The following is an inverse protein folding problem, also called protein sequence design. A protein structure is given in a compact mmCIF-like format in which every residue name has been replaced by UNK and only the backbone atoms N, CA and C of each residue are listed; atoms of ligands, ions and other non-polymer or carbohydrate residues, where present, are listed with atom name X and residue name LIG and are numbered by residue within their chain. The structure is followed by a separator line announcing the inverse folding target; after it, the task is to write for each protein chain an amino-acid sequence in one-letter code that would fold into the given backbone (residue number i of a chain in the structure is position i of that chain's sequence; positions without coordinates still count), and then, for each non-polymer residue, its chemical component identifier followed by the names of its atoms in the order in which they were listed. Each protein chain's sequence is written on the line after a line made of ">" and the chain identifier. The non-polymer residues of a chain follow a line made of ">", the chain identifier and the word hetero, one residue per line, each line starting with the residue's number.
data_IF_900630061243
#
_entry.id   IF_900630061243
#
_cell.length_a   1.000
_cell.length_b   1.000
_cell.length_c   1.000
_cell.angle_alpha   90.00
_cell.angle_beta   90.00
_cell.angle_gamma   90.00
#
_symmetry.space_group_name_H-M   'P 1'
#
loop_
_entity.id
_entity.type
_entity.pdbx_description
1 polymer ?
#
# COMPACT_ATOMS: atom_id res chain seq x y z
N UNK A 1 1.93 35.80 -32.91
CA UNK A 1 1.12 34.63 -33.30
C UNK A 1 1.60 33.01 -33.54
N UNK A 2 2.82 32.61 -33.53
CA UNK A 2 3.85 31.82 -33.47
C UNK A 2 3.30 31.11 -32.05
N UNK A 3 3.90 31.98 -31.12
CA UNK A 3 4.35 31.33 -30.03
C UNK A 3 3.40 31.52 -28.83
N UNK A 4 2.52 32.14 -29.53
CA UNK A 4 1.15 32.09 -28.53
C UNK A 4 0.30 31.13 -29.14
N UNK A 5 0.31 30.61 -30.24
CA UNK A 5 -0.39 29.06 -30.75
C UNK A 5 0.30 28.24 -30.15
N UNK A 6 1.18 27.63 -30.18
CA UNK A 6 1.80 26.72 -29.33
C UNK A 6 2.37 27.09 -27.74
N UNK A 7 1.53 28.12 -27.15
CA UNK A 7 1.48 27.93 -25.51
C UNK A 7 0.05 27.48 -25.52
N UNK A 8 -1.01 28.06 -26.57
CA UNK A 8 -2.22 27.73 -26.60
C UNK A 8 -2.64 25.94 -26.49
N UNK A 9 -1.67 25.56 -27.18
CA UNK A 9 -1.85 24.33 -27.54
C UNK A 9 -1.59 23.73 -26.40
N UNK A 10 -0.25 23.88 -25.81
CA UNK A 10 0.59 23.20 -24.46
C UNK A 10 -0.44 23.63 -23.39
N UNK A 11 -1.34 24.29 -23.04
CA UNK A 11 -2.32 24.65 -22.07
C UNK A 11 -3.38 23.74 -22.83
N UNK A 12 -4.13 23.50 -24.06
CA UNK A 12 -5.08 22.58 -24.26
C UNK A 12 -3.98 21.45 -24.04
N UNK A 13 -3.18 20.91 -24.67
CA UNK A 13 -3.08 19.33 -24.17
C UNK A 13 -2.66 19.51 -22.68
N UNK A 14 -2.43 20.09 -21.68
CA UNK A 14 -2.04 20.47 -20.24
C UNK A 14 -3.65 19.92 -19.36
N UNK A 15 -4.91 20.48 -20.50
CA UNK A 15 -6.46 20.88 -19.99
C UNK A 15 -7.05 19.42 -19.94
N UNK A 16 -6.22 18.75 -21.37
CA UNK A 16 -6.59 17.29 -21.62
C UNK A 16 -6.49 16.31 -20.60
N UNK A 17 -5.48 16.26 -19.92
CA UNK A 17 -4.83 15.16 -19.20
C UNK A 17 -5.35 14.90 -17.66
N UNK A 18 -6.27 16.26 -17.48
CA UNK A 18 -6.81 16.40 -16.41
C UNK A 18 -8.46 15.55 -16.21
N UNK A 19 -8.53 14.42 -17.22
CA UNK A 19 -10.11 14.18 -17.40
C UNK A 19 -9.98 12.64 -17.90
N UNK A 20 -9.24 12.27 -18.72
CA UNK A 20 -8.70 10.73 -19.45
C UNK A 20 -8.25 9.33 -18.84
N UNK A 21 -7.93 9.69 -17.96
CA UNK A 21 -7.25 8.03 -17.39
C UNK A 21 -7.25 8.00 -15.85
N UNK A 22 -8.25 7.34 -15.83
CA UNK A 22 -8.69 6.97 -14.37
C UNK A 22 -7.88 5.65 -14.39
N UNK A 23 -6.06 5.38 -14.13
CA UNK A 23 -5.66 4.38 -14.55
C UNK A 23 -6.30 3.10 -14.22
N UNK A 24 -5.82 2.13 -14.81
CA UNK A 24 -6.42 0.77 -14.26
C UNK A 24 -6.11 0.75 -12.53
N UNK A 25 -4.74 0.92 -12.10
CA UNK A 25 -4.37 1.19 -10.88
C UNK A 25 -5.69 2.08 -10.02
N UNK A 26 -5.93 3.12 -10.28
CA UNK A 26 -6.79 4.50 -9.52
C UNK A 26 -7.66 3.76 -9.51
N UNK A 27 -9.00 2.68 -10.40
CA UNK A 27 -9.97 2.23 -10.36
C UNK A 27 -9.86 1.26 -9.43
N UNK A 28 -8.51 0.27 -9.53
CA UNK A 28 -8.63 -0.80 -8.33
C UNK A 28 -8.13 -0.60 -6.96
N UNK A 29 -7.63 0.64 -7.04
CA UNK A 29 -7.33 1.73 -5.87
C UNK A 29 -8.70 2.22 -5.74
N UNK A 30 -9.32 2.74 -6.05
CA UNK A 30 -10.62 3.27 -5.50
C UNK A 30 -11.86 1.79 -5.23
N UNK A 31 -11.73 1.26 -5.92
CA UNK A 31 -12.30 -0.52 -5.96
C UNK A 31 -12.28 -1.18 -4.26
N UNK A 32 -10.74 -1.03 -3.67
CA UNK A 32 -10.19 -1.81 -3.33
C UNK A 32 -10.57 -0.72 -1.75
N UNK A 33 -10.54 0.63 -2.02
CA UNK A 33 -10.85 1.56 -0.83
C UNK A 33 -12.74 1.45 -0.46
N UNK A 34 -13.47 1.64 -1.95
CA UNK A 34 -14.86 1.67 -1.13
C UNK A 34 -14.92 0.38 -0.38
N UNK A 35 -14.57 -0.82 -0.85
CA UNK A 35 -14.86 -2.30 -0.02
C UNK A 35 -14.74 -1.73 1.28
N UNK A 36 -13.32 -1.60 1.43
CA UNK A 36 -12.77 -1.09 3.22
C UNK A 36 -13.80 -0.07 3.89
N UNK A 37 -14.25 0.40 3.09
CA UNK A 37 -15.49 1.75 3.40
C UNK A 37 -16.93 1.42 3.31
N UNK A 38 -16.92 -0.04 3.45
CA UNK A 38 -18.23 -0.05 3.34
C UNK A 38 -18.94 -1.07 4.57
N UNK A 39 -20.32 -1.21 4.51
CA UNK A 39 -20.70 -1.47 5.68
C UNK A 39 -20.77 -2.72 5.67
N UNK A 40 -20.46 -3.92 4.39
CA UNK A 40 -20.20 -5.50 4.43
C UNK A 40 -18.73 -5.35 4.81
N UNK A 41 -17.90 -4.53 4.94
CA UNK A 41 -16.23 -4.36 5.30
C UNK A 41 -16.73 -4.53 7.33
N UNK A 42 -17.06 -3.22 7.27
CA UNK A 42 -17.52 -3.28 8.91
C UNK A 42 -18.73 -4.14 9.66
N UNK A 43 -19.43 -4.42 9.07
CA UNK A 43 -19.95 -5.69 9.54
C UNK A 43 -19.01 -7.44 10.04
N UNK A 44 -18.18 -7.31 9.16
CA UNK A 44 -17.41 -8.12 8.91
C UNK A 44 -16.38 -8.24 10.34
N UNK A 45 -15.85 -6.57 10.47
CA UNK A 45 -14.66 -5.81 11.33
C UNK A 45 -15.66 -6.28 12.64
N UNK A 46 -16.96 -6.70 12.96
CA UNK A 46 -17.17 -7.04 14.28
C UNK A 46 -17.18 -8.10 15.19
N UNK A 47 -16.81 -9.24 13.89
CA UNK A 47 -17.00 -10.34 14.53
C UNK A 47 -15.33 -11.33 14.05
N UNK A 48 -14.73 -9.94 13.53
CA UNK A 48 -13.19 -10.77 13.08
C UNK A 48 -12.00 -9.88 14.13
N UNK A 49 -10.75 -10.46 13.81
CA UNK A 49 -9.77 -9.65 14.43
C UNK A 49 -9.30 -9.29 13.27
N UNK A 50 -8.27 -8.21 13.71
CA UNK A 50 -7.41 -7.73 12.33
C UNK A 50 -6.73 -8.14 11.13
N UNK A 51 -5.69 -9.41 11.41
CA UNK A 51 -5.38 -10.73 10.49
C UNK A 51 -6.20 -11.23 10.18
N UNK A 52 -7.94 -11.46 10.02
CA UNK A 52 -8.66 -11.70 9.35
C UNK A 52 -9.14 -11.11 8.28
N UNK A 53 -9.17 -9.92 8.91
CA UNK A 53 -9.41 -8.58 7.75
C UNK A 53 -8.91 -8.41 6.44
N UNK A 54 -7.56 -8.19 7.39
CA UNK A 54 -6.25 -8.33 6.43
C UNK A 54 -6.41 -9.43 5.09
N UNK A 55 -7.04 -10.76 5.40
CA UNK A 55 -7.10 -11.55 4.37
C UNK A 55 -8.55 -11.55 3.46
N UNK A 56 -9.32 -10.83 4.48
CA UNK A 56 -10.72 -10.30 3.26
C UNK A 56 -10.05 -9.58 2.68
N UNK A 57 -9.32 -8.35 3.06
CA UNK A 57 -9.33 -7.46 1.87
C UNK A 57 -8.13 -8.21 0.62
N UNK A 58 -7.27 -8.83 0.90
CA UNK A 58 -5.99 -9.53 -0.03
C UNK A 58 -6.89 -10.20 -0.98
N UNK A 59 -7.91 -11.15 -0.32
CA UNK A 59 -9.20 -11.78 -1.17
C UNK A 59 -10.00 -10.91 -1.93
N UNK A 60 -10.27 -10.35 -1.38
CA UNK A 60 -10.90 -9.23 -2.23
C UNK A 60 -10.09 -8.66 -3.61
N UNK A 61 -8.60 -8.05 -2.97
CA UNK A 61 -8.08 -7.47 -4.67
C UNK A 61 -7.70 -8.69 -5.61
N UNK A 62 -7.76 -9.95 -5.19
CA UNK A 62 -7.55 -11.07 -5.45
C UNK A 62 -8.78 -11.23 -6.53
N UNK A 63 -10.28 -10.89 -6.40
CA UNK A 63 -11.24 -11.42 -7.23
C UNK A 63 -10.95 -9.96 -8.18
N UNK A 64 -10.72 -8.76 -7.47
CA UNK A 64 -10.46 -7.73 -8.48
C UNK A 64 -9.57 -7.59 -9.72
N UNK A 65 -8.64 -8.63 -9.57
CA UNK A 65 -7.51 -8.69 -10.30
C UNK A 65 -7.45 -10.15 -10.93
N UNK A 66 -8.84 -10.80 -11.00
CA UNK A 66 -8.75 -11.83 -11.29
C UNK A 66 -7.79 -13.12 -11.19
N UNK A 67 -7.88 -12.99 -9.77
CA UNK A 67 -6.70 -14.02 -9.28
C UNK A 67 -4.88 -13.96 -10.15
N UNK A 68 -5.08 -13.08 -10.70
CA UNK A 68 -3.49 -12.16 -10.69
C UNK A 68 -3.27 -12.13 -9.25
N UNK A 69 -2.13 -12.70 -9.13
CA UNK A 69 -1.37 -12.38 -7.68
C UNK A 69 -0.46 -11.04 -7.44
N UNK A 70 0.24 -10.81 -8.37
CA UNK A 70 1.51 -10.11 -9.00
C UNK A 70 0.29 -8.53 -8.97
N UNK A 71 -0.80 -8.89 -9.72
CA UNK A 71 -1.33 -7.17 -9.68
C UNK A 71 -2.00 -7.39 -8.39
N UNK A 72 -2.44 -8.12 -7.90
CA UNK A 72 -3.20 -8.10 -6.58
C UNK A 72 -2.38 -6.86 -5.34
N UNK A 73 -1.51 -8.18 -5.20
CA UNK A 73 0.09 -7.38 -4.37
C UNK A 73 0.43 -5.72 -5.05
N UNK A 74 0.23 -5.60 -5.98
CA UNK A 74 0.24 -4.72 -6.49
C UNK A 74 -0.57 -3.29 -6.42
N UNK A 75 -1.62 -3.69 -6.39
CA UNK A 75 -2.49 -2.46 -6.10
C UNK A 75 -3.36 -2.58 -4.61
N UNK A 76 -2.81 -3.37 -3.84
CA UNK A 76 -2.67 -4.05 -2.49
C UNK A 76 -1.99 -2.71 -1.81
N UNK A 77 -1.07 -2.65 -2.26
CA UNK A 77 0.06 -1.84 -1.90
C UNK A 77 0.01 -0.27 -1.81
N UNK A 78 -1.07 0.73 -2.74
CA UNK A 78 -1.36 1.45 -2.35
C UNK A 78 -2.75 1.83 -2.12
N UNK A 79 -3.59 0.57 -1.73
CA UNK A 79 -5.06 0.84 -1.43
C UNK A 79 -5.34 0.75 0.05
N UNK A 80 -3.91 0.20 0.94
CA UNK A 80 -3.91 0.55 2.35
C UNK A 80 -3.19 1.67 2.41
N UNK A 81 -2.70 2.17 1.90
CA UNK A 81 -1.97 3.70 2.24
C UNK A 81 -2.50 4.25 2.93
N UNK A 82 -2.02 4.81 4.18
CA UNK A 82 -3.23 5.60 5.26
C UNK A 82 -3.13 7.15 5.22
N UNK A 83 -1.93 7.48 4.11
CA UNK A 83 -1.83 8.95 3.38
C UNK A 83 -2.00 9.03 1.79
N UNK A 84 -2.25 10.03 1.48
CA UNK A 84 -3.00 10.37 -0.24
C UNK A 84 -1.54 11.24 -0.76
N UNK A 85 -0.74 11.70 -0.15
CA UNK A 85 0.58 12.59 -0.43
C UNK A 85 2.13 11.44 -0.19
N UNK A 86 2.84 11.51 -0.75
CA UNK A 86 4.48 11.62 0.00
C UNK A 86 5.16 12.88 -0.18
N UNK A 87 5.61 12.94 1.08
CA UNK A 87 6.51 14.60 0.68
C UNK A 87 7.84 14.00 0.05
N UNK A 88 8.08 14.45 -1.36
CA UNK A 88 9.56 14.67 -2.05
C UNK A 88 10.42 15.70 -1.36
N UNK A 89 11.53 15.53 -0.48
CA UNK A 89 12.03 16.87 -0.70
C UNK A 89 13.44 16.27 -1.07
N UNK A 90 14.26 17.48 -2.15
CA UNK A 90 15.31 17.11 -2.63
C UNK A 90 16.77 17.65 -1.15
N UNK A 91 17.61 17.17 -0.98
CA UNK A 91 18.39 16.89 -0.31
C UNK A 91 19.55 18.55 -0.40
N UNK A 92 19.60 18.53 -1.59
CA UNK A 92 20.33 19.68 -2.50
C UNK A 92 19.99 20.53 -2.34
N UNK A 93 18.40 20.71 -3.60
CA UNK A 93 17.83 22.36 -3.33
C UNK A 93 16.84 22.72 -3.19
N UNK A 94 16.72 21.72 -1.94
CA UNK A 94 15.00 22.29 -0.79
C UNK A 94 14.29 22.82 -1.16
N UNK A 95 13.96 21.74 -2.03
CA UNK A 95 12.58 21.75 -2.94
C UNK A 95 11.77 20.90 -1.85
N UNK A 96 10.63 20.90 -1.75
CA UNK A 96 9.45 20.25 -0.95
C UNK A 96 8.23 20.17 -2.22
N UNK A 97 8.31 18.87 -2.81
CA UNK A 97 6.94 18.59 -3.82
C UNK A 97 5.88 17.50 -3.04
N UNK A 98 4.81 17.71 -2.88
CA UNK A 98 3.93 16.78 -2.71
C UNK A 98 3.22 15.85 -3.59
N UNK A 99 4.22 14.73 -3.66
CA UNK A 99 3.38 13.84 -5.41
C UNK A 99 1.99 13.13 -4.58
N UNK A 100 1.23 13.42 -4.94
CA UNK A 100 -0.37 12.79 -4.76
C UNK A 100 0.01 11.13 -5.03
N UNK A 101 -0.03 10.54 -4.48
CA UNK A 101 -1.08 8.79 -4.26
C UNK A 101 -2.09 8.38 -4.73
N UNK A 102 -2.58 7.59 -5.89
CA UNK A 102 -3.65 6.92 -5.68
C UNK A 102 -4.65 6.81 -4.79
N UNK A 103 -5.60 7.43 -4.76
CA UNK A 103 -6.48 7.34 -3.61
C UNK A 103 -8.29 7.52 -4.49
N UNK A 104 -9.27 7.39 -3.16
CA UNK A 104 -10.36 7.24 -3.55
C UNK A 104 -11.17 8.91 -3.01
N UNK A 105 -12.06 9.27 -3.34
CA UNK A 105 -12.56 10.51 -3.23
C UNK A 105 -12.43 10.74 -1.91
N UNK A 106 -12.32 11.94 -1.36
CA UNK A 106 -12.09 11.93 0.67
C UNK A 106 -12.63 11.41 1.35
N UNK A 107 -14.31 11.09 0.93
CA UNK A 107 -15.15 11.01 2.11
C UNK A 107 -14.53 8.98 2.02
N UNK A 108 -14.42 8.46 1.32
CA UNK A 108 -14.38 6.74 1.07
C UNK A 108 -12.81 6.83 1.74
N UNK A 109 -12.16 7.53 0.83
CA UNK A 109 -10.64 7.62 1.73
C UNK A 109 -10.74 7.45 2.93
N UNK A 110 -11.08 8.72 4.07
CA UNK A 110 -11.24 9.22 4.78
C UNK A 110 -12.05 7.87 6.07
N UNK A 111 -12.88 7.26 5.20
CA UNK A 111 -13.93 6.12 6.15
C UNK A 111 -12.78 4.61 6.02
N UNK A 112 -12.52 4.42 4.50
CA UNK A 112 -11.28 3.45 4.41
C UNK A 112 -10.24 3.17 5.67
N UNK A 113 -9.54 4.87 6.01
CA UNK A 113 -8.59 4.88 6.79
C UNK A 113 -9.05 4.42 8.20
N UNK A 114 -10.39 4.80 8.92
CA UNK A 114 -10.66 4.68 9.97
C UNK A 114 -10.93 3.01 10.04
N UNK A 115 -11.55 2.67 9.06
CA UNK A 115 -11.67 0.98 8.95
C UNK A 115 -10.38 -0.04 8.72
N UNK A 116 -9.42 0.71 8.63
CA UNK A 116 -8.04 -0.66 7.96
C UNK A 116 -7.68 -0.56 9.16
N UNK A 117 -7.38 -2.45 9.59
CA UNK A 117 -7.00 -3.18 10.31
C UNK A 117 -5.51 -2.49 10.78
N UNK A 118 -5.13 -2.44 12.22
CA UNK A 118 -4.32 -1.27 12.87
C UNK A 118 -3.72 -2.47 14.22
N UNK A 119 -4.00 -3.72 14.57
CA UNK A 119 -3.69 -4.31 15.57
C UNK A 119 -2.82 -5.96 14.71
N UNK A 120 -1.99 -5.65 14.03
CA UNK A 120 -1.04 -6.36 13.30
C UNK A 120 0.06 -7.16 14.06
N UNK A 121 0.73 -6.71 15.04
CA UNK A 121 1.27 -7.13 15.96
C UNK A 121 1.29 -7.45 17.76
N UNK A 122 1.57 -8.00 17.85
CA UNK A 122 1.26 -8.19 19.19
C UNK A 122 1.58 -7.24 20.06
N UNK A 123 2.58 -6.19 20.06
CA UNK A 123 3.19 -4.40 20.46
C UNK A 123 2.67 -3.60 19.68
N UNK A 124 1.09 -3.74 18.95
CA UNK A 124 0.43 -2.96 18.12
C UNK A 124 0.22 -1.52 19.19
N UNK A 125 0.46 -0.57 18.57
CA UNK A 125 0.18 0.53 19.45
C UNK A 125 -1.65 1.07 19.53
N UNK A 126 -2.10 1.02 21.13
CA UNK A 126 -3.26 1.17 20.96
C UNK A 126 -4.15 2.45 20.08
N UNK A 127 -3.90 3.01 19.81
CA UNK A 127 -4.18 4.40 19.78
C UNK A 127 -5.03 4.08 18.34
N UNK A 128 -5.64 5.19 17.52
CA UNK A 128 -6.28 5.59 16.59
C UNK A 128 -5.75 4.91 15.46
N UNK A 129 -4.42 5.30 14.85
CA UNK A 129 -4.12 4.89 13.99
C UNK A 129 -3.30 3.59 13.98
N UNK A 130 -2.82 2.83 15.05
CA UNK A 130 -2.06 1.67 15.19
C UNK A 130 -0.41 1.31 14.48
N UNK A 131 -1.07 -0.16 13.22
CA UNK A 131 -0.30 -0.12 12.49
C UNK A 131 -0.55 0.02 11.17
N UNK A 132 -1.28 0.58 11.10
CA UNK A 132 -2.26 0.82 9.49
C UNK A 132 -1.26 0.82 8.40
N UNK A 133 -0.10 1.78 8.66
CA UNK A 133 1.01 2.05 7.40
C UNK A 133 1.75 1.29 7.55
N UNK A 134 1.94 -0.32 7.76
CA UNK A 134 2.78 -1.48 8.11
C UNK A 134 2.34 -2.28 7.05
N UNK A 135 0.48 -2.12 6.99
CA UNK A 135 0.39 -2.80 5.95
C UNK A 135 1.09 -2.85 4.35
N UNK A 136 0.90 -1.07 3.92
CA UNK A 136 1.51 -1.20 2.73
C UNK A 136 3.24 -1.18 2.94
N UNK A 137 3.69 -1.33 3.73
CA UNK A 137 4.99 -2.46 3.89
C UNK A 137 5.27 -3.91 3.55
N UNK A 138 4.44 -4.60 4.15
CA UNK A 138 3.94 -6.10 3.97
C UNK A 138 3.45 -6.26 2.53
N UNK A 139 2.72 -5.54 1.84
CA UNK A 139 1.81 -5.76 1.13
C UNK A 139 3.24 -5.42 -0.55
N UNK A 140 3.86 -4.59 -0.31
CA UNK A 140 4.83 -4.00 -0.98
C UNK A 140 6.41 -4.69 -1.07
N UNK A 141 6.64 -5.45 -0.40
CA UNK A 141 7.67 -6.17 -0.03
C UNK A 141 7.04 -8.03 -0.37
N UNK A 142 5.93 -8.37 -0.16
CA UNK A 142 5.26 -9.11 -0.97
C UNK A 142 5.09 -9.00 -2.50
N UNK A 143 4.73 -8.22 -3.06
CA UNK A 143 4.71 -7.80 -4.28
C UNK A 143 6.21 -8.05 -4.82
N UNK A 144 6.98 -7.61 -4.56
CA UNK A 144 8.89 -7.26 -4.94
C UNK A 144 8.95 -8.66 -4.79
N UNK A 145 9.09 -9.52 -3.39
CA UNK A 145 9.19 -10.71 -3.43
C UNK A 145 8.50 -11.58 -4.43
N UNK A 146 7.26 -11.50 -4.58
CA UNK A 146 6.74 -12.54 -5.75
C UNK A 146 6.79 -12.44 -6.95
N UNK A 147 6.79 -10.99 -7.30
CA UNK A 147 6.57 -10.20 -8.78
C UNK A 147 8.55 -9.90 -9.58
N UNK A 148 9.39 -10.59 -8.52
CA UNK A 148 11.23 -10.80 -8.69
C UNK A 148 11.18 -11.70 -10.06
N UNK A 149 11.03 -11.00 -10.87
CA UNK A 149 11.92 -11.40 -12.01
C UNK A 149 12.27 -9.87 -13.06
N UNK A 150 13.62 -9.76 -12.90
CA UNK A 150 14.47 -8.46 -13.13
C UNK A 150 13.51 -7.50 -13.81
N UNK A 151 12.24 -7.48 -14.51
CA UNK A 151 12.02 -6.23 -15.20
C UNK A 151 10.47 -5.30 -14.67
N UNK A 152 9.88 -6.34 -13.55
CA UNK A 152 8.77 -5.31 -13.18
C UNK A 152 9.01 -4.32 -11.83
N UNK A 153 9.74 -4.29 -11.28
CA UNK A 153 10.59 -3.48 -10.15
C UNK A 153 10.88 -2.23 -10.27
N UNK A 154 10.99 -1.92 -11.78
CA UNK A 154 11.50 -0.48 -11.91
C UNK A 154 10.70 0.97 -11.99
N UNK A 155 9.57 0.54 -11.58
CA UNK A 155 7.90 2.05 -11.36
C UNK A 155 8.33 1.86 -10.15
N UNK A 156 8.09 0.46 -9.57
CA UNK A 156 7.61 1.15 -7.72
C UNK A 156 9.05 1.98 -7.52
N UNK A 157 10.18 0.75 -7.38
CA UNK A 157 11.63 1.35 -7.26
C UNK A 157 11.71 2.88 -7.04
N UNK A 158 11.63 3.36 -8.41
CA UNK A 158 11.57 4.87 -8.34
C UNK A 158 11.18 5.92 -7.37
N UNK A 159 9.91 5.51 -6.93
CA UNK A 159 9.12 6.25 -6.52
C UNK A 159 9.43 5.96 -4.41
N UNK A 160 9.93 4.45 -4.45
CA UNK A 160 10.14 4.39 -3.13
C UNK A 160 11.32 4.51 -2.34
N UNK A 161 12.24 4.52 -3.51
CA UNK A 161 13.47 4.12 -3.02
C UNK A 161 14.39 6.12 -2.91
N UNK A 162 13.39 7.13 -3.70
CA UNK A 162 13.87 8.40 -3.42
C UNK A 162 13.23 8.74 -2.08
N UNK A 163 11.98 8.40 -1.34
CA UNK A 163 11.05 8.56 -0.43
C UNK A 163 12.29 8.10 0.57
N UNK A 164 12.64 6.23 0.24
CA UNK A 164 13.23 5.47 1.55
C UNK A 164 14.71 6.08 2.06
N UNK A 165 15.26 6.49 0.46
CA UNK A 165 16.57 7.39 0.70
C UNK A 165 16.31 8.81 1.82
N UNK A 166 15.17 9.32 1.68
CA UNK A 166 15.44 11.09 2.50
C UNK A 166 15.09 10.55 3.70
N UNK A 167 14.19 9.52 3.78
CA UNK A 167 13.71 9.37 5.31
C UNK A 167 14.73 8.56 6.30
N UNK A 168 15.56 8.16 5.57
CA UNK A 168 16.44 7.39 6.23
C UNK A 168 17.71 8.18 6.28
N UNK A 169 17.51 9.41 5.36
CA UNK A 169 19.03 10.47 5.61
C UNK A 169 18.64 11.68 6.72
N UNK A 170 17.61 11.60 7.09
CA UNK A 170 16.86 13.07 7.66
C UNK A 170 16.09 12.55 8.52
N UNK A 171 15.65 10.94 8.94
CA UNK A 171 14.36 11.02 10.40
C UNK A 171 14.90 9.67 10.88
N UNK A 172 16.52 9.95 11.23
CA UNK A 172 16.83 8.49 11.75
C UNK A 172 16.14 8.07 13.45
N UNK A 173 14.52 8.07 13.38
CA UNK A 173 14.25 6.51 14.19
C UNK A 173 13.70 5.54 13.06
N UNK A 174 14.63 4.58 12.90
CA UNK A 174 14.06 2.96 12.34
C UNK A 174 12.81 2.58 13.20
N UNK A 175 11.69 2.66 12.58
CA UNK A 175 10.87 1.61 13.51
C UNK A 175 11.06 0.35 13.15
N UNK A 176 11.17 -0.74 13.94
CA UNK A 176 11.19 -1.89 13.84
C UNK A 176 10.09 -2.79 13.56
N UNK A 177 8.90 -1.55 13.29
CA UNK A 177 8.02 -2.81 13.12
C UNK A 177 7.85 -2.20 11.36
N UNK A 178 8.43 -1.55 11.08
CA UNK A 178 8.60 -1.58 8.98
C UNK A 178 9.13 -2.33 8.74
N UNK A 179 10.60 -2.36 9.13
CA UNK A 179 11.34 -3.69 8.62
C UNK A 179 10.79 -5.44 9.07
N UNK A 180 9.71 -5.26 10.28
CA UNK A 180 9.07 -6.29 10.19
C UNK A 180 8.26 -6.85 9.15
N UNK A 181 7.41 -5.79 9.30
CA UNK A 181 6.14 -6.08 7.95
C UNK A 181 6.97 -6.24 6.51
N UNK A 182 7.81 -5.37 6.45
CA UNK A 182 8.80 -5.79 4.92
C UNK A 182 9.28 -6.86 5.04
N UNK A 183 9.84 -7.86 6.06
CA UNK A 183 10.63 -9.18 6.27
C UNK A 183 9.15 -10.33 6.28
N UNK A 184 8.14 -9.82 6.83
CA UNK A 184 6.94 -11.11 6.47
C UNK A 184 5.99 -10.82 5.45
N UNK A 185 5.93 -9.76 4.75
CA UNK A 185 5.99 -9.78 3.32
C UNK A 185 6.74 -10.11 2.21
N UNK A 186 7.90 -10.08 2.55
CA UNK A 186 9.16 -11.18 1.62
C UNK A 186 8.92 -12.98 1.75
N UNK A 187 8.30 -12.59 3.26
CA UNK A 187 8.02 -14.26 3.21
C UNK A 187 6.99 -15.02 2.70
N UNK A 188 5.71 -14.08 2.49
CA UNK A 188 4.44 -13.76 1.63
C UNK A 188 4.44 -14.48 0.50
N UNK A 189 5.33 -13.38 -0.02
CA UNK A 189 5.64 -12.80 -1.36
C UNK A 189 6.13 -14.28 -1.93
N UNK A 190 7.26 -14.98 -0.85
CA UNK A 190 7.99 -15.63 -1.53
C UNK A 190 6.95 -17.46 -1.14
N UNK A 191 6.36 -17.47 -0.18
CA UNK A 191 5.38 -18.67 -0.10
C UNK A 191 4.18 -18.95 -1.07
N UNK A 192 3.71 -17.65 -1.78
CA UNK A 192 2.87 -17.15 -3.00
C UNK A 192 3.61 -18.14 -3.96
N UNK A 193 4.83 -18.17 -4.12
CA UNK A 193 5.17 -18.83 -5.61
C UNK A 193 5.28 -20.36 -5.19
N UNK A 194 5.48 -20.84 -3.82
CA UNK A 194 5.09 -22.37 -3.83
C UNK A 194 3.63 -22.89 -3.65
N UNK A 195 3.29 -21.83 -3.09
CA UNK A 195 1.54 -22.07 -2.58
C UNK A 195 0.94 -20.92 -2.56
N UNK A 196 0.11 -21.02 -3.96
CA UNK A 196 -1.05 -19.96 -4.16
C UNK A 196 -2.52 -19.55 -3.05
N UNK A 197 -2.46 -20.32 -2.28
CA UNK A 197 -3.96 -20.21 -1.71
C UNK A 197 -3.14 -19.98 -0.04
N UNK A 198 -1.90 -19.54 -0.10
CA UNK A 198 -1.55 -19.41 1.25
C UNK A 198 -2.08 -17.39 1.82
N UNK A 199 -2.28 -17.10 2.91
CA UNK A 199 -2.99 -15.62 3.33
C UNK A 199 -2.35 -15.40 4.24
N UNK A 200 -2.22 -13.85 4.20
CA UNK A 200 -1.76 -12.81 4.93
C UNK A 200 -1.55 -13.31 6.73
N UNK A 201 -2.58 -13.80 7.11
CA UNK A 201 -2.94 -14.02 8.63
C UNK A 201 -1.30 -14.98 8.90
N UNK A 202 -1.48 -16.37 8.49
CA UNK A 202 -0.74 -17.27 8.48
C UNK A 202 0.59 -16.95 8.32
N UNK A 203 1.03 -16.27 7.57
CA UNK A 203 2.34 -15.65 8.08
C UNK A 203 2.24 -14.74 9.54
N UNK A 204 1.53 -13.89 9.75
CA UNK A 204 1.70 -13.22 11.02
C UNK A 204 1.36 -13.79 11.80
N UNK A 205 0.39 -15.28 11.65
CA UNK A 205 0.27 -16.09 13.07
C UNK A 205 1.65 -17.20 12.93
N UNK A 206 2.15 -17.27 11.97
CA UNK A 206 3.70 -17.96 12.31
C UNK A 206 4.56 -17.07 13.31
N UNK A 207 4.57 -15.77 12.87
CA UNK A 207 5.44 -14.53 13.65
C UNK A 207 5.36 -15.05 14.91
N UNK A 208 3.84 -14.44 15.34
CA UNK A 208 3.60 -14.20 16.62
C UNK A 208 4.00 -15.91 17.39
N UNK A 209 3.54 -17.37 16.76
CA UNK A 209 4.18 -18.27 17.42
C UNK A 209 5.69 -18.25 17.81
N UNK A 210 6.34 -17.99 16.66
CA UNK A 210 7.70 -17.82 17.10
C UNK A 210 8.03 -16.87 18.74
N UNK A 211 7.66 -15.81 18.37
CA UNK A 211 7.85 -15.03 19.73
C UNK A 211 7.23 -15.96 20.85
N UNK A 212 6.24 -16.29 21.07
CA UNK A 212 6.10 -17.00 22.12
C UNK A 212 6.73 -18.17 22.74
N UNK A 213 7.52 -18.35 21.77
CA UNK A 213 8.51 -19.93 21.60
C UNK A 213 9.67 -19.63 22.68
N UNK A 214 10.23 -18.35 21.85
CA UNK A 214 11.15 -17.66 22.73
C UNK A 214 11.29 -16.94 23.90
N UNK A 215 10.26 -16.64 24.56
CA UNK A 215 9.88 -16.04 25.92
C UNK A 215 10.12 -14.43 25.54
N UNK A 216 9.36 -14.16 24.57
CA UNK A 216 9.13 -12.69 24.47
C UNK A 216 7.33 -12.25 25.20
#
# INVERSE_FOLDING_TARGET
>A
MKRTLIFLLFLLAAANIQNAQVTTLGKSVDYLSRYIASDEFNQLSVNSNDLALIDSIYKKALNNCEHDISDALFILTFSVIPYNHIPLASPNLGLRINIPLPHSIDSIYSLKNKRLPKIIFYDSPKNEFGDKDKLAHFFGSAYLAYSSSWFDITEIIGIFVEDFEEKFYVQSKVDLRDIRADNLGNIFGKALKENRNVLPSQVFSLYHLTLFRYGL
#
